data_IF_694216697540
#
_entry.id   IF_694216697540
#
_cell.length_a   1.000
_cell.length_b   1.000
_cell.length_c   1.000
_cell.angle_alpha   90.00
_cell.angle_beta   90.00
_cell.angle_gamma   90.00
#
_symmetry.space_group_name_H-M   'P 1'
#
loop_
_entity.id
_entity.type
_entity.pdbx_description
1 polymer ?
#
# COMPACT_ATOMS: atom_id res chain seq x y z
N UNK A 1 36.88 11.41 -40.45
CA UNK A 1 35.80 11.98 -39.44
C UNK A 1 34.64 10.60 -39.39
N UNK A 2 34.77 10.14 -38.36
CA UNK A 2 33.53 9.09 -38.20
C UNK A 2 32.20 10.14 -37.09
N UNK A 3 31.13 10.42 -37.59
CA UNK A 3 30.11 10.83 -36.75
C UNK A 3 29.40 9.95 -35.96
N UNK A 4 30.09 10.44 -34.36
CA UNK A 4 29.05 9.49 -33.27
C UNK A 4 27.56 9.87 -32.86
N UNK A 5 26.81 9.16 -33.31
CA UNK A 5 25.47 9.52 -33.21
C UNK A 5 25.41 9.56 -32.06
N UNK A 6 25.23 10.18 -31.37
CA UNK A 6 24.33 10.23 -29.93
C UNK A 6 22.84 9.70 -30.33
N UNK A 7 22.59 8.27 -29.60
CA UNK A 7 21.40 7.91 -29.64
C UNK A 7 20.70 8.79 -28.23
N UNK A 8 19.96 9.37 -27.95
CA UNK A 8 19.06 10.42 -27.05
C UNK A 8 18.45 8.88 -27.03
N UNK A 9 18.30 7.75 -26.22
CA UNK A 9 17.29 7.24 -25.54
C UNK A 9 16.14 7.81 -25.01
N UNK A 10 15.30 8.47 -26.03
CA UNK A 10 13.73 9.12 -25.00
C UNK A 10 13.54 8.04 -23.78
N UNK A 11 13.42 8.58 -22.76
CA UNK A 11 13.02 7.98 -21.60
C UNK A 11 11.50 7.56 -21.83
N UNK A 12 11.21 6.25 -21.69
CA UNK A 12 10.50 5.43 -21.60
C UNK A 12 9.09 6.27 -21.13
N UNK A 13 7.90 6.73 -21.61
CA UNK A 13 7.01 7.38 -20.62
C UNK A 13 6.04 6.29 -20.69
N UNK A 14 6.27 5.67 -19.24
CA UNK A 14 5.32 4.68 -18.82
C UNK A 14 4.07 5.73 -18.48
N UNK A 15 3.07 5.01 -19.25
CA UNK A 15 2.09 5.44 -18.80
C UNK A 15 1.63 5.53 -17.28
N UNK A 16 0.96 6.23 -16.33
CA UNK A 16 0.60 5.96 -15.50
C UNK A 16 -0.94 5.92 -15.45
N UNK A 17 -1.33 5.01 -14.82
CA UNK A 17 -2.65 4.55 -14.46
C UNK A 17 -3.16 5.29 -13.64
N UNK A 18 -4.34 6.42 -13.12
CA UNK A 18 -4.62 6.87 -12.62
C UNK A 18 -5.75 6.68 -11.51
N UNK A 19 -6.04 6.09 -10.45
CA UNK A 19 -6.96 5.78 -9.70
C UNK A 19 -7.64 6.97 -8.96
N UNK A 20 -9.32 6.64 -8.77
CA UNK A 20 -9.93 7.86 -8.53
C UNK A 20 -10.38 7.27 -7.26
N UNK A 21 -10.70 8.15 -6.43
CA UNK A 21 -10.64 7.64 -5.20
C UNK A 21 -12.36 7.08 -4.62
N UNK A 22 -13.24 7.10 -5.74
CA UNK A 22 -14.49 6.29 -5.85
C UNK A 22 -14.08 5.05 -6.05
N UNK A 23 -12.80 4.86 -7.03
CA UNK A 23 -12.62 3.47 -7.65
C UNK A 23 -12.18 2.56 -6.68
N UNK A 24 -10.78 3.53 -5.62
CA UNK A 24 -9.84 2.96 -4.81
C UNK A 24 -11.06 2.72 -3.56
N UNK A 25 -12.02 2.97 -3.22
CA UNK A 25 -13.26 2.78 -2.32
C UNK A 25 -13.87 2.03 -2.55
N UNK A 26 -14.45 1.44 -3.40
CA UNK A 26 -14.69 0.16 -4.45
C UNK A 26 -14.09 -0.60 -4.26
N UNK A 27 -13.23 -0.89 -5.32
CA UNK A 27 -12.39 -1.81 -4.31
C UNK A 27 -11.70 -2.30 -3.10
N UNK A 28 -11.85 -1.46 -2.50
CA UNK A 28 -11.63 -1.88 -0.92
C UNK A 28 -12.68 -2.45 -0.18
N UNK A 29 -14.23 -2.11 -0.46
CA UNK A 29 -15.46 -3.03 -0.79
C UNK A 29 -15.50 -4.08 -1.04
N UNK A 30 -14.61 -4.35 -2.27
CA UNK A 30 -14.99 -5.59 -2.76
C UNK A 30 -13.97 -6.64 -2.43
N UNK A 31 -12.46 -6.00 -1.48
CA UNK A 31 -11.52 -7.04 -1.05
C UNK A 31 -12.08 -7.14 0.08
N UNK A 32 -12.86 -6.24 1.31
CA UNK A 32 -13.24 -6.62 2.15
C UNK A 32 -14.57 -7.63 1.98
N UNK A 33 -15.43 -7.78 1.20
CA UNK A 33 -16.25 -8.75 0.81
C UNK A 33 -15.93 -10.39 0.68
N UNK A 34 -14.59 -10.07 -0.34
CA UNK A 34 -13.83 -11.13 -0.71
C UNK A 34 -12.90 -12.17 0.57
N UNK A 35 -12.94 -11.28 2.06
CA UNK A 35 -12.17 -11.44 3.39
C UNK A 35 -13.09 -12.45 4.06
N UNK A 36 -14.29 -11.78 3.91
CA UNK A 36 -15.61 -11.84 4.69
C UNK A 36 -15.99 -13.07 4.02
N UNK A 37 -16.21 -13.79 2.72
CA UNK A 37 -16.93 -14.85 1.76
C UNK A 37 -15.54 -15.78 1.80
N UNK A 38 -14.47 -15.56 1.99
CA UNK A 38 -13.41 -16.94 2.56
C UNK A 38 -13.51 -17.49 4.08
N UNK A 39 -14.69 -16.88 4.87
CA UNK A 39 -14.72 -17.29 6.13
C UNK A 39 -13.69 -16.83 7.42
N UNK A 40 -12.47 -15.91 6.98
CA UNK A 40 -11.84 -15.25 7.53
C UNK A 40 -12.19 -14.33 8.06
N UNK A 41 -11.64 -14.70 9.50
CA UNK A 41 -12.55 -13.18 10.36
C UNK A 41 -10.84 -12.67 11.53
N UNK A 42 -10.72 -11.35 10.88
CA UNK A 42 -9.47 -10.58 11.79
C UNK A 42 -10.06 -10.38 12.98
N UNK A 43 -9.59 -11.00 14.19
CA UNK A 43 -8.91 -10.12 15.55
C UNK A 43 -8.63 -8.75 15.35
N UNK A 44 -7.23 -8.57 14.34
CA UNK A 44 -7.07 -7.57 14.18
C UNK A 44 -6.65 -6.96 13.11
N UNK A 45 -6.85 -5.79 12.35
CA UNK A 45 -6.90 -5.01 11.07
C UNK A 45 -5.78 -4.00 11.38
N UNK A 46 -4.54 -4.26 10.56
CA UNK A 46 -3.29 -3.20 10.38
C UNK A 46 -3.28 -2.69 8.87
N UNK A 47 -3.94 -1.25 8.97
CA UNK A 47 -3.15 -0.16 7.83
C UNK A 47 -1.79 0.16 8.01
N UNK A 48 -1.20 -0.29 6.75
CA UNK A 48 0.46 0.08 6.57
C UNK A 48 0.24 1.67 5.96
N UNK A 49 0.79 2.74 6.82
CA UNK A 49 0.61 4.16 6.59
C UNK A 49 1.96 4.45 5.36
N UNK A 50 1.34 5.03 4.15
CA UNK A 50 0.28 6.14 3.82
C UNK A 50 -1.24 5.43 3.45
N UNK A 51 -1.09 4.28 2.02
CA UNK A 51 -1.78 4.00 0.96
C UNK A 51 -2.52 3.10 1.61
N UNK A 52 -1.93 2.03 2.44
CA UNK A 52 -2.77 0.70 3.55
C UNK A 52 -4.11 1.57 4.62
N UNK A 53 -3.84 3.04 4.77
CA UNK A 53 -4.61 3.46 5.67
C UNK A 53 -6.59 3.84 5.18
N UNK A 54 -6.12 4.44 3.93
CA UNK A 54 -7.92 4.53 3.33
C UNK A 54 -8.31 3.45 3.00
N UNK A 55 -7.46 2.10 2.43
CA UNK A 55 -7.80 0.69 2.50
C UNK A 55 -8.27 0.57 3.44
N UNK A 56 -8.19 0.20 4.41
CA UNK A 56 -7.95 -0.65 5.67
C UNK A 56 -8.90 0.22 6.61
N UNK A 57 -9.79 1.00 6.86
CA UNK A 57 -10.53 2.32 7.00
C UNK A 57 -11.65 1.50 6.34
N UNK A 58 -11.78 1.54 5.50
CA UNK A 58 -12.92 1.23 3.95
C UNK A 58 -13.41 -0.62 4.54
N UNK A 59 -12.02 -1.63 4.61
CA UNK A 59 -12.44 -2.75 4.98
C UNK A 59 -13.11 -3.15 6.25
N UNK A 60 -12.73 -2.25 7.35
CA UNK A 60 -12.77 -2.45 8.32
C UNK A 60 -14.22 -2.09 8.61
N UNK A 61 -14.80 -0.74 8.31
CA UNK A 61 -16.24 -0.74 7.98
C UNK A 61 -16.92 -1.44 7.53
N UNK A 62 -16.83 -2.40 6.03
CA UNK A 62 -17.78 -3.23 5.95
C UNK A 62 -17.65 -4.12 6.45
N UNK A 63 -16.58 -4.64 7.15
CA UNK A 63 -16.43 -6.27 8.15
C UNK A 63 -17.45 -5.50 9.08
N UNK A 64 -17.76 -4.19 9.58
CA UNK A 64 -18.08 -4.07 10.78
C UNK A 64 -19.43 -4.31 10.85
N UNK A 65 -19.99 -4.06 9.45
CA UNK A 65 -21.58 -3.86 9.00
C UNK A 65 -21.76 -5.63 9.21
N UNK A 66 -20.68 -6.10 9.03
CA UNK A 66 -21.39 -7.46 8.75
C UNK A 66 -21.05 -8.38 9.58
N UNK A 67 -20.92 -7.73 10.93
CA UNK A 67 -20.61 -8.14 12.19
C UNK A 67 -19.43 -8.57 12.33
N UNK A 68 -17.91 -8.56 11.55
CA UNK A 68 -16.83 -8.77 12.13
C UNK A 68 -15.96 -7.71 12.69
N UNK A 69 -15.68 -7.98 14.24
CA UNK A 69 -15.49 -6.76 14.70
C UNK A 69 -13.72 -7.34 15.18
N UNK A 70 -13.10 -6.23 14.89
CA UNK A 70 -11.59 -5.85 14.74
C UNK A 70 -11.19 -4.89 15.19
N UNK A 71 -10.20 -5.05 16.53
CA UNK A 71 -9.47 -3.84 16.64
C UNK A 71 -8.17 -3.48 15.74
N UNK A 72 -8.11 -2.39 15.58
CA UNK A 72 -7.47 -1.83 14.25
C UNK A 72 -6.23 -0.69 14.45
N UNK A 73 -4.95 -0.94 13.96
CA UNK A 73 -3.85 0.64 14.10
C UNK A 73 -3.62 0.34 12.70
N UNK A 74 -2.87 1.91 12.59
CA UNK A 74 -2.06 2.25 11.08
C UNK A 74 -0.71 2.02 11.76
N UNK A 75 0.34 1.62 11.00
CA UNK A 75 1.65 1.03 11.02
C UNK A 75 2.20 1.91 10.19
N UNK A 76 3.73 2.51 10.20
CA UNK A 76 4.69 2.71 9.26
C UNK A 76 5.59 2.19 9.06
N UNK A 77 5.65 2.32 7.83
CA UNK A 77 7.29 1.85 6.83
C UNK A 77 8.09 2.53 6.26
N UNK A 78 9.29 2.57 6.58
CA UNK A 78 9.84 3.37 5.89
C UNK A 78 11.53 2.79 5.28
N UNK A 79 12.20 3.28 4.02
CA UNK A 79 13.35 2.35 3.45
C UNK A 79 14.14 3.48 3.41
N UNK A 80 15.54 2.79 4.30
CA UNK A 80 16.24 4.01 4.19
C UNK A 80 17.62 2.95 3.36
N UNK A 81 18.55 3.52 2.62
CA UNK A 81 19.67 3.09 2.31
C UNK A 81 20.42 3.37 3.02
N UNK A 82 21.26 2.46 3.58
CA UNK A 82 22.60 2.65 4.41
C UNK A 82 23.94 3.46 3.83
N UNK A 83 24.77 4.22 4.18
CA UNK A 83 25.79 4.83 4.19
C UNK A 83 26.65 3.40 3.42
N UNK A 84 27.06 3.58 1.89
CA UNK A 84 27.83 2.55 1.33
C UNK A 84 27.42 1.18 0.97
N UNK A 85 25.53 1.15 1.57
CA UNK A 85 24.50 -0.09 1.19
C UNK A 85 23.80 0.21 -0.27
N UNK A 86 24.09 -1.10 -1.09
CA UNK A 86 23.22 -1.33 -2.39
C UNK A 86 22.14 -1.72 -2.06
N UNK A 87 21.75 -2.29 -1.32
CA UNK A 87 20.42 -2.72 -0.51
C UNK A 87 19.98 -1.48 0.40
N UNK A 88 18.41 -1.02 -0.12
CA UNK A 88 17.09 -0.91 0.95
C UNK A 88 16.57 -1.66 1.74
N UNK A 89 16.58 -1.33 3.28
CA UNK A 89 16.65 -1.58 4.58
C UNK A 89 14.82 -0.68 4.92
N UNK A 90 14.32 -1.49 5.18
CA UNK A 90 12.90 -1.15 5.26
C UNK A 90 12.87 -1.44 7.03
N UNK A 91 12.56 -0.24 7.82
CA UNK A 91 12.32 -0.04 9.00
C UNK A 91 10.76 -0.14 9.68
N UNK A 92 10.35 -1.07 10.43
CA UNK A 92 8.83 -0.65 10.66
C UNK A 92 8.67 0.07 11.98
N UNK A 93 7.93 0.77 12.26
CA UNK A 93 7.06 1.80 13.44
C UNK A 93 6.00 1.54 13.50
N UNK A 94 5.58 1.45 15.08
CA UNK A 94 4.22 1.14 15.51
C UNK A 94 3.86 -0.15 16.19
N UNK A 95 4.42 -1.13 15.77
CA UNK A 95 4.22 -2.46 16.70
C UNK A 95 4.24 -2.75 17.75
N UNK A 96 4.69 -2.08 18.85
CA UNK A 96 4.35 -2.07 20.05
C UNK A 96 2.54 -2.06 20.40
N UNK A 97 2.00 -1.69 19.56
CA UNK A 97 0.70 -2.16 20.34
C UNK A 97 0.29 -3.27 20.01
N UNK A 98 0.55 -3.84 18.75
CA UNK A 98 0.33 -5.45 18.71
C UNK A 98 1.48 -6.24 19.35
N UNK A 99 2.74 -6.53 19.54
CA UNK A 99 2.92 -7.35 19.98
C UNK A 99 2.77 -7.29 21.46
N UNK A 100 1.73 -6.53 22.09
CA UNK A 100 1.25 -6.33 23.37
C UNK A 100 0.28 -7.42 23.70
N UNK A 101 -0.23 -7.80 22.81
CA UNK A 101 -1.62 -8.06 22.52
C UNK A 101 -2.09 -9.31 21.76
N UNK A 102 -1.19 -9.82 20.82
CA UNK A 102 -1.54 -10.71 19.84
C UNK A 102 -0.79 -12.08 20.76
N UNK A 103 -1.85 -12.80 20.80
CA UNK A 103 -1.80 -14.33 21.16
C UNK A 103 -1.47 -15.09 19.81
N UNK A 104 -1.19 -16.52 19.58
CA UNK A 104 -1.08 -17.45 18.77
C UNK A 104 -2.77 -18.27 18.31
N UNK A 105 -4.02 -17.88 19.19
CA UNK A 105 -4.97 -18.04 18.62
C UNK A 105 -5.30 -16.60 17.46
N UNK A 106 -4.95 -15.66 17.87
CA UNK A 106 -5.44 -14.54 16.82
C UNK A 106 -5.07 -14.63 15.64
N UNK A 107 -6.01 -13.71 14.96
CA UNK A 107 -5.81 -13.53 13.31
C UNK A 107 -5.87 -11.89 13.22
N UNK A 108 -4.90 -12.03 11.83
CA UNK A 108 -4.03 -10.54 11.78
C UNK A 108 -4.31 -10.90 10.12
N UNK A 109 -5.17 -8.95 9.48
CA UNK A 109 -4.86 -8.66 8.04
C UNK A 109 -4.29 -7.49 8.74
N UNK A 110 -3.11 -7.99 7.96
CA UNK A 110 -2.54 -6.55 6.98
C UNK A 110 -3.02 -6.22 6.02
N UNK A 111 -3.13 -4.50 6.06
CA UNK A 111 -3.76 -4.18 4.55
C UNK A 111 -3.09 -3.20 4.18
N UNK A 112 -2.84 -2.66 2.66
CA UNK A 112 -2.04 -1.96 1.76
C UNK A 112 -3.35 -1.43 0.84
N UNK A 113 -2.57 -0.73 -0.32
CA UNK A 113 -2.65 -0.32 -1.41
C UNK A 113 -2.38 -0.83 -3.01
N UNK A 114 -1.53 -1.16 -2.81
CA UNK A 114 -0.94 -2.01 -3.26
C UNK A 114 0.36 -2.97 -3.11
N UNK A 115 0.14 -4.63 -3.57
CA UNK A 115 1.61 -5.62 -3.26
C UNK A 115 2.25 -5.49 -4.48
N UNK A 116 3.28 -4.11 -4.53
CA UNK A 116 4.08 -3.61 -5.35
C UNK A 116 5.71 -5.03 -5.26
N UNK A 117 6.22 -4.28 -4.93
CA UNK A 117 7.78 -5.54 -4.44
C UNK A 117 7.35 -5.75 -3.55
N UNK A 118 7.07 -5.82 -2.49
CA UNK A 118 6.39 -6.88 -1.00
C UNK A 118 7.22 -6.70 0.01
N UNK A 119 8.40 -5.85 -0.26
CA UNK A 119 9.39 -6.09 0.91
C UNK A 119 8.46 -5.13 2.37
N UNK A 120 8.19 -4.27 2.43
CA UNK A 120 7.40 -3.27 3.58
C UNK A 120 6.56 -4.33 3.59
N UNK A 121 5.57 -5.35 3.49
CA UNK A 121 4.63 -6.12 3.88
C UNK A 121 5.58 -7.84 4.58
N UNK A 122 6.50 -8.03 3.74
CA UNK A 122 7.64 -8.87 4.32
C UNK A 122 7.99 -8.74 5.53
N UNK A 123 8.38 -7.22 5.81
CA UNK A 123 9.59 -6.79 7.06
C UNK A 123 8.34 -6.54 8.27
N UNK A 124 7.35 -6.58 7.95
CA UNK A 124 6.27 -6.56 8.83
C UNK A 124 5.87 -7.65 9.16
N UNK A 125 5.85 -8.87 8.40
CA UNK A 125 5.29 -10.37 9.12
C UNK A 125 6.82 -10.63 9.54
N UNK A 126 8.01 -10.19 9.37
CA UNK A 126 9.49 -10.49 9.73
C UNK A 126 9.76 -9.92 11.66
N UNK A 127 9.00 -8.69 11.84
CA UNK A 127 9.53 -8.49 12.83
C UNK A 127 8.51 -9.01 13.59
N UNK A 128 7.60 -8.63 12.93
CA UNK A 128 6.23 -9.13 13.69
C UNK A 128 6.39 -11.22 14.73
N UNK A 129 6.68 -11.30 13.69
CA UNK A 129 7.34 -13.00 13.98
C UNK A 129 8.48 -13.15 15.12
N UNK A 130 9.01 -12.41 14.57
CA UNK A 130 10.27 -12.67 15.50
C UNK A 130 10.08 -11.53 16.99
N UNK A 131 9.60 -10.76 17.47
CA UNK A 131 8.79 -10.23 18.40
C UNK A 131 7.69 -10.76 19.79
N UNK A 132 6.98 -12.11 18.34
CA UNK A 132 5.54 -12.38 19.09
C UNK A 132 5.69 -14.04 19.11
N UNK A 133 7.12 -14.26 18.20
CA UNK A 133 7.39 -15.92 18.74
C UNK A 133 6.44 -16.65 19.01
N UNK A 134 6.28 -17.50 20.00
CA UNK A 134 5.06 -18.42 19.67
C UNK A 134 3.79 -17.97 19.73
N UNK A 135 3.76 -17.05 20.01
CA UNK A 135 2.24 -16.16 20.27
C UNK A 135 2.15 -15.22 18.80
N UNK A 136 2.81 -15.94 17.37
CA UNK A 136 2.44 -15.21 16.53
C UNK A 136 1.19 -15.85 15.55
N UNK A 137 0.55 -14.83 15.46
CA UNK A 137 -1.35 -15.14 14.46
C UNK A 137 -1.20 -15.93 13.61
N UNK A 138 -2.57 -15.82 12.67
CA UNK A 138 -2.32 -16.31 11.72
C UNK A 138 -2.54 -15.25 10.95
N UNK A 139 -1.44 -14.35 9.83
CA UNK A 139 -1.11 -13.69 9.41
C UNK A 139 -1.63 -13.54 7.55
N UNK A 140 -2.56 -12.57 7.44
CA UNK A 140 -2.93 -12.62 6.09
C UNK A 140 -3.02 -11.47 5.79
N UNK A 141 -2.34 -10.88 4.38
CA UNK A 141 -2.27 -9.81 3.60
C UNK A 141 -3.50 -9.73 2.50
N UNK A 142 -4.01 -8.14 2.68
CA UNK A 142 -4.96 -8.19 1.90
C UNK A 142 -4.41 -6.55 1.06
N UNK A 143 -4.84 -6.40 -0.53
CA UNK A 143 -4.47 -5.64 -1.15
C UNK A 143 -5.27 -5.02 -2.17
N UNK A 144 -5.67 -3.86 -2.91
CA UNK A 144 -6.79 -3.60 -4.07
C UNK A 144 -5.73 -4.44 -5.13
N UNK A 145 -4.85 -3.71 -5.17
CA UNK A 145 -4.01 -3.78 -6.40
C UNK A 145 -2.25 -4.89 -6.47
N UNK A 146 -1.96 -5.83 -6.90
CA UNK A 146 -1.37 -6.60 -6.88
C UNK A 146 0.00 -6.47 -8.21
N UNK A 147 1.27 -6.65 -7.98
CA UNK A 147 1.98 -6.58 -9.09
C UNK A 147 3.30 -7.85 -9.01
N UNK A 148 2.79 -8.54 -9.84
CA UNK A 148 3.32 -10.07 -9.84
C UNK A 148 4.80 -9.71 -10.19
N UNK A 149 5.31 -9.25 -11.40
CA UNK A 149 6.08 -8.72 -12.34
C UNK A 149 7.08 -8.11 -11.40
N UNK A 150 6.87 -7.54 -10.33
CA UNK A 150 7.70 -6.39 -9.44
C UNK A 150 7.96 -6.73 -8.15
N UNK A 151 7.22 -8.09 -7.73
CA UNK A 151 7.28 -8.73 -6.50
C UNK A 151 9.06 -9.41 -6.28
N UNK A 152 9.54 -8.95 -5.15
CA UNK A 152 10.44 -9.46 -4.61
C UNK A 152 10.39 -10.29 -3.54
N UNK A 153 9.73 -11.12 -2.82
CA UNK A 153 9.35 -11.86 -2.01
C UNK A 153 8.78 -12.95 -2.54
N UNK A 154 8.65 -13.88 -1.98
CA UNK A 154 7.52 -15.10 -1.77
C UNK A 154 6.15 -15.13 -1.43
N UNK A 155 5.92 -13.62 -0.78
CA UNK A 155 4.27 -13.72 -0.37
C UNK A 155 3.93 -13.11 -1.45
N UNK A 156 2.97 -13.97 -1.63
CA UNK A 156 1.37 -13.44 -2.65
C UNK A 156 0.44 -12.82 -1.51
N UNK A 157 -0.55 -11.54 -1.55
CA UNK A 157 -1.28 -11.04 -0.97
C UNK A 157 -2.45 -12.15 -0.85
N UNK A 158 -3.19 -12.68 -0.01
CA UNK A 158 -4.33 -13.76 -0.20
C UNK A 158 -5.36 -12.90 -0.60
N UNK A 159 -5.85 -11.82 -0.46
CA UNK A 159 -6.73 -11.19 -1.02
C UNK A 159 -6.36 -9.91 -1.55
N UNK A 160 -6.65 -10.18 -3.14
CA UNK A 160 -6.40 -8.92 -4.13
C UNK A 160 -7.93 -8.59 -4.94
N UNK A 161 -8.09 -7.77 -5.50
CA UNK A 161 -8.88 -6.84 -6.28
C UNK A 161 -8.28 -7.39 -8.11
N UNK A 162 -7.45 -6.28 -7.99
CA UNK A 162 -6.85 -6.27 -9.70
C UNK A 162 -4.80 -6.91 -9.56
N UNK A 163 -5.01 -7.34 -10.83
CA UNK A 163 -3.24 -7.33 -10.81
C UNK A 163 -3.31 -6.81 -12.43
N UNK A 164 -1.69 -6.20 -11.87
CA UNK A 164 -1.64 -5.01 -13.07
C UNK A 164 -0.02 -4.97 -13.00
N UNK A 165 0.84 -4.49 -13.92
CA UNK A 165 2.13 -4.08 -13.94
C UNK A 165 2.21 -3.14 -14.28
N UNK A 166 1.28 -1.69 -14.52
CA UNK A 166 0.53 -0.26 -14.41
C UNK A 166 1.63 0.93 -13.53
N UNK A 167 2.26 1.84 -14.01
CA UNK A 167 2.31 2.39 -13.16
C UNK A 167 1.42 3.41 -11.96
N UNK A 168 0.78 2.51 -11.00
CA UNK A 168 -0.85 3.33 -10.66
C UNK A 168 -0.63 4.54 -9.46
N UNK A 169 -1.27 5.67 -9.59
CA UNK A 169 -1.23 6.81 -9.43
C UNK A 169 -2.35 6.77 -8.24
N UNK A 170 -2.48 6.62 -6.92
CA UNK A 170 -3.31 7.02 -6.03
C UNK A 170 -4.13 7.78 -5.62
N UNK A 171 -5.50 8.10 -5.17
CA UNK A 171 -5.93 9.03 -5.03
C UNK A 171 -5.36 10.48 -4.04
N UNK A 172 -4.73 9.54 -3.36
CA UNK A 172 -4.05 10.32 -1.86
C UNK A 172 -2.58 10.53 -2.07
N UNK A 173 -1.87 10.29 -3.75
CA UNK A 173 -0.69 10.73 -3.83
C UNK A 173 -0.58 11.77 -4.71
N UNK A 174 0.26 12.92 -4.54
CA UNK A 174 0.65 14.26 -4.95
C UNK A 174 1.52 14.14 -5.30
N UNK A 175 3.18 13.68 -4.73
CA UNK A 175 4.44 14.13 -4.73
C UNK A 175 4.95 12.86 -5.73
N UNK A 176 5.89 13.64 -6.58
CA UNK A 176 6.11 13.34 -7.77
C UNK A 176 5.06 13.67 -9.52
N UNK A 177 4.26 14.57 -8.84
CA UNK A 177 3.15 14.54 -9.81
C UNK A 177 3.33 16.15 -10.31
N UNK A 178 3.31 16.23 -11.22
CA UNK A 178 3.67 18.02 -12.42
C UNK A 178 2.19 18.20 -11.79
N UNK A 179 1.99 20.18 -11.99
CA UNK A 179 1.18 20.76 -12.20
C UNK A 179 -0.08 20.02 -12.54
N UNK A 180 0.49 20.01 -14.30
CA UNK A 180 -0.75 19.82 -15.15
C UNK A 180 -1.20 18.58 -14.99
N UNK A 181 -0.33 17.17 -14.35
CA UNK A 181 -0.98 16.24 -14.48
C UNK A 181 -1.90 15.92 -12.63
N UNK A 182 -1.78 17.10 -11.95
CA UNK A 182 -2.51 17.35 -10.71
C UNK A 182 -3.83 18.16 -11.67
N UNK A 183 -4.00 18.62 -12.51
CA UNK A 183 -4.68 19.70 -13.02
C UNK A 183 -5.66 18.87 -13.52
N UNK A 184 -5.34 17.40 -14.51
CA UNK A 184 -5.72 16.75 -15.44
C UNK A 184 -6.38 15.28 -14.54
N UNK A 185 -5.86 15.18 -13.44
CA UNK A 185 -6.16 13.73 -13.12
C UNK A 185 -6.55 13.92 -11.97
N UNK A 186 -6.85 14.99 -10.85
CA UNK A 186 -7.00 15.12 -9.31
C UNK A 186 -7.88 16.24 -9.42
N UNK A 187 -9.31 15.84 -9.83
CA UNK A 187 -10.22 16.90 -9.73
C UNK A 187 -10.79 17.73 -8.49
N UNK A 188 -10.32 16.09 -7.52
CA UNK A 188 -10.81 16.97 -6.07
C UNK A 188 -9.95 18.22 -5.28
N UNK A 189 -8.95 18.27 -6.05
CA UNK A 189 -7.93 19.79 -5.94
C UNK A 189 -8.34 20.95 -6.81
N UNK A 190 -9.50 21.12 -8.12
CA UNK A 190 -9.62 22.09 -8.80
C UNK A 190 -10.18 23.15 -7.85
N UNK A 191 -10.94 22.99 -6.53
CA UNK A 191 -11.31 24.29 -5.84
C UNK A 191 -10.26 25.13 -5.15
N UNK A 192 -8.83 24.54 -4.83
CA UNK A 192 -7.30 24.86 -4.50
C UNK A 192 -6.12 25.27 -5.56
N UNK A 193 -6.70 24.66 -7.01
CA UNK A 193 -5.50 24.41 -7.82
C UNK A 193 -4.63 26.05 -7.67
N UNK A 194 -5.46 27.26 -7.61
CA UNK A 194 -4.90 28.59 -7.82
C UNK A 194 -4.39 28.46 -7.01
N UNK A 195 -4.67 28.51 -5.84
CA UNK A 195 -3.96 28.84 -4.34
C UNK A 195 -2.47 27.75 -4.35
N UNK A 196 -3.09 26.32 -4.86
CA UNK A 196 -1.58 25.54 -4.71
C UNK A 196 -0.90 25.74 -5.89
N UNK A 197 -1.20 26.75 -7.06
CA UNK A 197 0.02 27.00 -8.20
C UNK A 197 1.12 28.13 -7.72
N UNK A 198 0.40 28.89 -6.23
CA UNK A 198 1.35 29.84 -6.10
C UNK A 198 2.84 28.83 -5.40
N UNK A 199 2.61 27.79 -4.87
CA UNK A 199 3.29 27.20 -4.08
C UNK A 199 4.18 26.31 -4.38
N UNK A 200 3.56 25.90 -6.03
CA UNK A 200 4.50 24.56 -6.63
C UNK A 200 5.49 24.83 -7.56
N UNK A 201 5.55 26.59 -7.56
CA UNK A 201 7.06 26.56 -8.47
C UNK A 201 7.90 26.51 -7.84
N UNK A 202 8.44 25.50 -7.54
CA UNK A 202 9.85 25.35 -7.31
C UNK A 202 10.73 23.94 -8.32
#
# INVERSE_FOLDING_TARGET
MLGFALYCRNPVRMDKHYISASQLLEDSYRLAWQIFESGFRPDYIVGVWRGGAPVGIAVQELLDVVGVKADHIAIRTSSYTGIGERNRHVLVHGLNYLIKRLESENSLLIVDDVHDTGLSIDQVITDLRAACKKNSPDIRIATPYFKPANNKTHRVPDYYVHETNEWLVFPHELDGLTTQEIADNKPELASIMTELGQHLKR
#
